data_IF_865829942003
#
_entry.id   IF_865829942003
#
_cell.length_a   1.000
_cell.length_b   1.000
_cell.length_c   1.000
_cell.angle_alpha   90.00
_cell.angle_beta   90.00
_cell.angle_gamma   90.00
#
_symmetry.space_group_name_H-M   'P 1'
#
loop_
_entity.id
_entity.type
_entity.pdbx_description
1 polymer ?
#
# COMPACT_ATOMS: atom_id res chain seq x y z
N UNK A 1 -14.88 8.00 15.48
CA UNK A 1 -15.32 9.59 15.52
C UNK A 1 -15.65 9.68 14.57
N UNK A 2 -16.52 10.76 13.77
CA UNK A 2 -17.57 11.25 13.55
C UNK A 2 -16.73 12.41 11.82
N UNK A 3 -16.16 11.78 11.25
CA UNK A 3 -15.65 12.57 9.71
C UNK A 3 -16.46 12.76 9.01
N UNK A 4 -16.33 13.85 7.61
CA UNK A 4 -16.48 14.09 6.63
C UNK A 4 -14.97 13.80 5.84
N UNK A 5 -14.72 12.70 5.05
CA UNK A 5 -13.71 11.98 4.30
C UNK A 5 -13.44 12.83 3.37
N UNK A 6 -14.21 13.29 2.71
CA UNK A 6 -14.03 14.24 1.61
C UNK A 6 -13.51 15.57 1.78
N UNK A 7 -14.05 16.22 2.96
CA UNK A 7 -13.30 17.07 3.63
C UNK A 7 -11.96 17.12 4.24
N UNK A 8 -11.36 16.11 4.86
CA UNK A 8 -10.84 15.74 5.44
C UNK A 8 -9.37 15.31 3.97
N UNK A 9 -9.77 14.69 3.08
CA UNK A 9 -8.50 14.96 2.04
C UNK A 9 -8.63 15.78 1.03
N UNK A 10 -9.78 16.71 1.42
CA UNK A 10 -9.25 18.51 0.43
C UNK A 10 -8.46 18.86 1.44
N UNK A 11 -8.21 18.97 3.06
CA UNK A 11 -7.55 19.54 3.51
C UNK A 11 -6.10 19.42 3.39
N UNK A 12 -5.79 18.04 3.31
CA UNK A 12 -4.75 17.45 2.90
C UNK A 12 -4.19 17.73 1.04
N UNK A 13 -4.71 17.86 0.62
CA UNK A 13 -4.80 17.65 -0.68
C UNK A 13 -5.51 18.53 -1.41
N UNK A 14 -5.21 19.68 -1.26
CA UNK A 14 -6.88 21.21 -1.55
C UNK A 14 -6.85 20.81 -3.25
N UNK A 15 -6.20 20.18 -3.96
CA UNK A 15 -5.96 20.42 -5.53
C UNK A 15 -7.04 19.06 -6.22
N UNK A 16 -7.22 18.42 -5.53
CA UNK A 16 -7.89 17.00 -5.56
C UNK A 16 -8.91 16.80 -6.18
N UNK A 17 -9.16 16.68 -7.33
CA UNK A 17 -10.62 16.03 -8.18
C UNK A 17 -11.00 14.68 -7.46
N UNK A 18 -11.57 15.29 -6.01
CA UNK A 18 -11.90 13.43 -5.26
C UNK A 18 -13.06 13.08 -5.92
N UNK A 19 -12.35 11.57 -5.94
CA UNK A 19 -13.10 10.49 -6.56
C UNK A 19 -13.85 10.95 -8.25
N UNK A 20 -13.80 11.76 -8.87
CA UNK A 20 -14.50 12.22 -10.17
C UNK A 20 -14.69 10.77 -11.16
N UNK A 21 -13.57 9.68 -10.97
CA UNK A 21 -13.96 8.85 -11.71
C UNK A 21 -13.41 7.63 -11.08
N UNK A 22 -13.89 7.87 -9.68
CA UNK A 22 -14.15 6.82 -9.22
C UNK A 22 -12.81 6.45 -7.62
N UNK A 23 -13.27 5.40 -6.81
CA UNK A 23 -12.34 5.19 -5.87
C UNK A 23 -12.92 4.69 -4.97
N UNK A 24 -11.83 4.61 -3.68
CA UNK A 24 -12.25 3.62 -2.66
C UNK A 24 -11.24 3.81 -1.57
N UNK A 25 -11.68 3.34 -0.16
CA UNK A 25 -11.51 3.53 1.14
C UNK A 25 -11.22 2.02 1.52
N UNK A 26 -9.86 1.79 2.38
CA UNK A 26 -10.02 0.24 2.86
C UNK A 26 -9.18 0.59 4.12
N UNK A 27 -9.53 0.10 5.12
CA UNK A 27 -8.76 -0.61 6.59
C UNK A 27 -7.40 -0.98 5.87
N UNK A 28 -6.27 -0.84 6.81
CA UNK A 28 -4.94 -1.62 6.51
C UNK A 28 -4.79 -2.03 8.01
N UNK A 29 -4.52 -3.10 8.33
CA UNK A 29 -4.43 -3.72 9.73
C UNK A 29 -3.27 -4.78 9.25
N UNK A 30 -2.51 -5.29 8.60
CA UNK A 30 -1.90 -5.69 7.99
C UNK A 30 -0.82 -5.81 6.64
N UNK A 31 0.27 -7.41 6.34
CA UNK A 31 0.39 -6.80 5.00
C UNK A 31 0.55 -8.88 4.77
N UNK A 32 0.12 -8.97 3.62
CA UNK A 32 0.92 -10.32 3.34
C UNK A 32 1.69 -10.25 1.79
N UNK A 33 2.93 -10.13 2.28
CA UNK A 33 4.06 -10.19 1.40
C UNK A 33 3.81 -11.54 0.34
N UNK A 34 2.84 -12.27 0.26
CA UNK A 34 3.33 -13.34 -0.63
C UNK A 34 2.91 -12.40 -2.09
N UNK A 35 1.96 -11.78 -2.43
CA UNK A 35 1.76 -10.68 -3.35
C UNK A 35 2.02 -9.16 -3.46
N UNK A 36 2.92 -8.93 -4.26
CA UNK A 36 3.19 -7.51 -4.71
C UNK A 36 2.26 -6.46 -4.98
N UNK A 37 0.95 -7.12 -5.10
CA UNK A 37 -0.28 -5.46 -5.57
C UNK A 37 -1.22 -5.65 -4.38
N UNK A 38 -2.39 -4.50 -4.51
CA UNK A 38 -3.15 -3.97 -4.12
C UNK A 38 -3.62 -5.29 -3.27
N UNK A 39 -3.76 -6.45 -3.13
CA UNK A 39 -4.00 -7.62 -2.23
C UNK A 39 -3.07 -7.46 -1.33
N UNK A 40 -1.70 -7.84 -1.14
CA UNK A 40 -0.74 -7.55 -0.23
C UNK A 40 -1.29 -6.22 0.84
N UNK A 41 -2.34 -5.74 0.79
CA UNK A 41 -2.33 -4.66 2.42
C UNK A 41 -4.10 -5.32 2.48
N UNK A 42 -3.58 -5.95 3.86
CA UNK A 42 -4.94 -6.65 4.63
C UNK A 42 -5.55 -5.48 4.93
N UNK A 43 -6.98 -6.04 5.38
CA UNK A 43 -8.34 -4.71 5.86
C UNK A 43 -9.54 -5.09 4.98
N UNK A 44 -10.24 -4.47 5.28
CA UNK A 44 -11.83 -4.47 4.49
C UNK A 44 -12.13 -2.91 4.13
N UNK A 45 -12.57 -3.03 2.95
CA UNK A 45 -13.18 -1.84 2.14
C UNK A 45 -14.11 -0.75 3.06
N UNK A 46 -14.32 0.20 3.08
CA UNK A 46 -15.08 1.17 3.88
C UNK A 46 -15.50 1.90 2.84
N UNK A 47 -16.76 2.42 3.77
CA UNK A 47 -17.73 3.51 3.09
C UNK A 47 -16.91 4.85 3.60
N UNK A 48 -16.95 5.96 2.30
CA UNK A 48 -16.33 6.93 2.46
C UNK A 48 -17.25 7.60 1.42
N UNK A 49 -16.65 9.28 1.64
CA UNK A 49 -17.36 10.09 0.20
C UNK A 49 -17.71 11.76 1.22
N UNK A 50 -18.50 12.19 0.26
CA UNK A 50 -18.72 13.69 1.16
C UNK A 50 -20.11 13.58 1.89
N UNK A 51 -20.17 13.03 3.00
CA UNK A 51 -20.82 12.62 3.63
C UNK A 51 -20.39 12.40 5.01
N UNK A 52 -20.57 12.58 5.91
CA UNK A 52 -19.83 12.47 8.07
C UNK A 52 -20.28 10.54 7.95
N UNK A 53 -19.52 10.33 8.35
CA UNK A 53 -19.23 8.71 8.90
C UNK A 53 -18.69 8.84 9.85
N UNK A 54 -18.65 7.47 10.82
CA UNK A 54 -18.11 7.13 11.71
C UNK A 54 -16.65 6.27 11.75
N UNK A 55 -15.79 6.89 11.60
CA UNK A 55 -14.24 6.10 11.88
C UNK A 55 -13.67 5.80 13.15
N UNK A 56 -12.98 4.60 12.71
CA UNK A 56 -12.13 4.52 13.99
C UNK A 56 -10.60 4.95 13.93
N UNK A 57 -10.24 5.11 15.09
CA UNK A 57 -9.00 4.70 15.30
C UNK A 57 -8.04 3.79 14.28
N UNK A 58 -7.06 4.10 13.57
CA UNK A 58 -6.13 3.01 12.63
C UNK A 58 -5.56 3.89 11.44
N UNK A 59 -5.03 2.35 10.70
CA UNK A 59 -4.69 3.30 9.69
C UNK A 59 -5.65 2.72 8.22
N UNK A 60 -5.33 3.62 7.00
CA UNK A 60 -6.05 3.80 5.93
C UNK A 60 -5.87 4.05 4.91
N UNK A 61 -6.23 3.75 3.98
CA UNK A 61 -5.82 3.48 2.39
C UNK A 61 -6.76 4.37 1.29
N UNK A 62 -6.83 5.61 1.38
CA UNK A 62 -7.51 6.21 0.10
C UNK A 62 -6.97 6.02 -1.63
N UNK A 63 -7.68 5.11 -1.64
CA UNK A 63 -7.72 5.25 -3.24
C UNK A 63 -8.35 5.91 -4.11
N UNK A 64 -7.84 7.35 -5.03
CA UNK A 64 -8.51 8.74 -5.69
C UNK A 64 -8.25 7.85 -6.66
N UNK A 65 -9.54 7.87 -7.82
CA UNK A 65 -9.45 8.12 -9.24
C UNK A 65 -10.23 9.30 -9.54
N UNK A 66 -9.36 10.13 -10.72
CA UNK A 66 -9.37 11.29 -11.32
C UNK A 66 -9.11 11.81 -12.51
N UNK A 67 -9.63 12.44 -13.72
CA UNK A 67 -8.93 12.89 -14.99
C UNK A 67 -10.37 12.04 -15.62
N UNK A 68 -9.68 11.15 -16.86
CA UNK A 68 -10.49 11.18 -18.33
C UNK A 68 -10.74 9.16 -17.33
N UNK A 69 -12.31 9.48 -17.77
CA UNK A 69 -12.77 7.80 -17.46
C UNK A 69 -12.23 6.62 -18.04
N UNK A 70 -11.62 7.13 -19.26
CA UNK A 70 -10.55 6.08 -20.54
C UNK A 70 -8.86 5.73 -20.09
N UNK A 71 -8.58 6.70 -19.10
CA UNK A 71 -7.56 6.73 -18.64
C UNK A 71 -7.17 7.53 -17.43
N UNK A 72 -7.98 6.75 -16.12
CA UNK A 72 -7.84 7.59 -14.81
C UNK A 72 -6.72 7.44 -14.42
N UNK A 73 -6.01 8.72 -13.50
CA UNK A 73 -5.02 8.61 -12.77
C UNK A 73 -5.11 8.27 -11.51
N UNK A 74 -4.63 7.15 -11.16
CA UNK A 74 -4.81 6.44 -9.63
C UNK A 74 -3.97 7.08 -8.91
N UNK A 75 -4.46 7.59 -7.85
CA UNK A 75 -3.22 7.77 -6.71
C UNK A 75 -4.04 7.03 -5.53
N UNK A 76 -2.61 6.81 -4.26
CA UNK A 76 -3.23 6.34 -3.23
C UNK A 76 -2.28 7.05 -1.93
N UNK A 77 -3.03 7.33 -0.76
CA UNK A 77 -2.55 7.85 0.01
C UNK A 77 -2.99 7.02 1.49
N UNK A 78 -1.76 6.20 2.01
CA UNK A 78 -1.71 6.19 3.55
C UNK A 78 -1.98 6.96 4.75
N UNK A 79 -2.75 7.04 5.72
CA UNK A 79 -3.37 7.65 6.51
C UNK A 79 -3.67 7.18 7.33
N UNK A 80 -3.03 7.47 8.57
CA UNK A 80 -3.23 7.22 10.31
C UNK A 80 -4.51 8.03 10.66
N UNK A 81 -5.52 7.85 10.96
CA UNK A 81 -6.56 8.28 12.25
C UNK A 81 -6.52 8.09 13.60
N UNK A 82 -5.80 9.09 13.94
CA UNK A 82 -5.91 8.73 15.81
C UNK A 82 -6.27 10.11 16.38
N UNK A 83 -7.23 10.07 17.36
CA UNK A 83 -8.29 10.64 18.11
C UNK A 83 -8.56 12.01 17.47
N UNK A 84 -9.20 11.80 16.39
CA UNK A 84 -9.93 12.49 15.12
C UNK A 84 -9.17 13.06 14.63
N UNK A 85 -8.05 13.26 13.80
CA UNK A 85 -6.76 13.53 13.02
C UNK A 85 -6.59 12.85 12.41
N UNK A 86 -6.62 13.31 10.90
CA UNK A 86 -6.15 12.27 10.26
C UNK A 86 -4.42 12.78 9.69
N UNK A 87 -3.62 12.43 9.34
CA UNK A 87 -2.36 12.17 9.01
C UNK A 87 -1.51 11.86 8.23
N UNK A 88 -1.21 12.40 7.19
CA UNK A 88 -0.83 11.76 5.57
C UNK A 88 0.85 10.93 6.30
N UNK A 89 0.77 9.55 6.04
CA UNK A 89 2.21 8.98 6.26
C UNK A 89 2.78 8.72 5.34
N UNK A 90 1.77 8.17 4.52
CA UNK A 90 3.01 8.26 2.53
C UNK A 90 1.55 8.21 1.63
N UNK A 91 2.27 8.18 -0.03
CA UNK A 91 1.70 8.30 -0.94
C UNK A 91 2.11 8.07 -2.23
N UNK A 92 1.43 7.24 -3.24
CA UNK A 92 2.04 6.71 -4.88
C UNK A 92 1.08 7.41 -5.22
N UNK A 93 1.72 8.32 -6.37
CA UNK A 93 1.29 9.03 -7.66
C UNK A 93 0.81 8.26 -8.66
N UNK A 94 -0.08 8.33 -9.55
CA UNK A 94 -0.07 7.92 -11.16
C UNK A 94 0.35 6.37 -10.72
N UNK A 95 -0.33 5.52 -9.75
CA UNK A 95 0.26 3.93 -9.43
C UNK A 95 0.05 3.19 -10.71
N UNK A 96 1.69 2.94 -10.80
CA UNK A 96 1.70 1.99 -11.41
C UNK A 96 1.57 0.42 -11.22
N UNK A 97 2.11 -0.58 -12.15
CA UNK A 97 1.59 -2.17 -11.25
C UNK A 97 2.76 -2.41 -10.12
N UNK A 98 2.10 -3.00 -9.21
CA UNK A 98 3.09 -3.13 -7.74
C UNK A 98 3.24 -2.30 -6.96
N UNK A 99 2.64 -1.03 -7.26
CA UNK A 99 2.36 0.18 -6.50
C UNK A 99 2.35 0.04 -5.01
N UNK A 100 1.81 -1.27 -4.39
CA UNK A 100 1.56 -1.58 -2.91
C UNK A 100 2.70 -1.76 -2.18
N UNK A 101 3.49 -2.68 -2.95
CA UNK A 101 5.11 -2.53 -2.44
C UNK A 101 5.69 -1.32 -1.89
N UNK A 102 5.50 -0.26 -2.55
CA UNK A 102 6.48 1.06 -2.10
C UNK A 102 5.67 1.83 -0.67
N UNK A 103 4.60 1.26 -0.23
CA UNK A 103 3.89 1.74 0.68
C UNK A 103 4.17 0.69 1.79
N UNK A 104 4.55 -0.96 1.76
CA UNK A 104 4.87 -1.80 3.04
C UNK A 104 5.62 -1.57 3.88
N UNK A 105 6.54 -0.29 4.16
CA UNK A 105 7.57 -0.18 5.25
C UNK A 105 6.77 1.10 5.82
N UNK A 106 6.40 2.07 5.41
CA UNK A 106 5.30 2.67 5.84
C UNK A 106 4.55 2.43 6.64
N UNK A 107 3.98 1.24 5.94
CA UNK A 107 2.72 0.26 6.69
C UNK A 107 3.44 -0.85 7.91
N UNK A 108 4.28 -1.22 7.47
CA UNK A 108 5.12 -2.12 8.97
C UNK A 108 5.41 -1.53 10.11
N UNK A 109 6.24 0.45 10.01
CA UNK A 109 6.50 1.13 10.86
C UNK A 109 5.28 1.05 11.39
N UNK A 110 3.92 1.60 10.89
CA UNK A 110 2.68 2.13 11.74
C UNK A 110 2.33 1.08 11.91
N UNK A 111 2.52 -0.36 11.91
CA UNK A 111 1.67 -1.16 12.78
C UNK A 111 2.74 -2.29 14.06
N UNK A 112 3.65 -1.88 13.44
CA UNK A 112 4.99 -2.50 14.48
C UNK A 112 6.37 -0.91 14.92
N UNK A 113 5.99 -0.32 15.89
CA UNK A 113 7.44 0.28 15.81
C UNK A 113 8.61 0.02 16.38
N UNK A 114 8.90 -1.27 16.57
CA UNK A 114 10.19 -1.63 16.37
C UNK A 114 10.16 -2.59 15.13
N UNK A 115 9.45 -2.01 14.11
CA UNK A 115 9.68 -2.49 12.82
C UNK A 115 11.61 -2.41 12.57
N UNK A 116 12.42 -3.54 11.95
CA UNK A 116 13.49 -3.51 11.09
C UNK A 116 13.21 -3.94 9.90
N UNK A 117 13.06 -3.02 8.89
CA UNK A 117 13.44 -3.77 7.43
C UNK A 117 14.25 -5.00 7.10
N UNK A 118 14.28 -6.25 7.07
CA UNK A 118 14.71 -7.51 6.72
C UNK A 118 15.37 -6.91 5.41
N UNK A 119 16.84 -7.08 5.38
CA UNK A 119 17.06 -7.21 3.82
C UNK A 119 17.08 -8.30 3.68
N UNK A 120 16.87 -9.69 4.35
CA UNK A 120 16.30 -10.82 3.76
C UNK A 120 15.01 -10.55 2.28
N UNK A 121 13.87 -9.65 3.12
CA UNK A 121 12.62 -9.68 2.54
C UNK A 121 12.52 -8.94 1.37
N UNK A 122 13.54 -7.59 1.25
CA UNK A 122 13.92 -7.12 0.40
C UNK A 122 14.49 -7.78 -0.63
N UNK A 123 14.88 -8.52 -0.99
CA UNK A 123 16.04 -9.47 -1.71
C UNK A 123 14.83 -10.64 -2.19
N UNK A 124 13.76 -10.81 -1.40
CA UNK A 124 13.05 -11.82 -1.39
C UNK A 124 12.02 -11.59 -2.24
N UNK A 125 11.46 -10.21 -1.87
CA UNK A 125 10.48 -9.35 -2.78
C UNK A 125 11.16 -8.95 -4.53
N UNK A 126 12.79 -8.25 -4.37
CA UNK A 126 12.79 -8.03 -5.89
C UNK A 126 13.25 -9.61 -6.41
N UNK A 127 13.80 -10.63 -5.97
CA UNK A 127 13.37 -12.00 -6.43
C UNK A 127 11.69 -12.17 -7.64
N UNK A 128 11.06 -12.06 -6.58
CA UNK A 128 9.99 -12.33 -6.33
C UNK A 128 9.19 -11.52 -7.88
N UNK A 129 9.18 -10.22 -7.76
CA UNK A 129 8.93 -9.57 -8.84
C UNK A 129 9.81 -9.28 -9.94
N UNK A 130 11.30 -10.05 -10.27
CA UNK A 130 11.79 -10.25 -11.43
C UNK A 130 11.59 -11.78 -12.06
N UNK A 131 11.43 -12.97 -11.11
CA UNK A 131 10.44 -13.84 -11.41
C UNK A 131 9.38 -14.14 -11.67
N UNK A 132 8.52 -13.47 -11.77
CA UNK A 132 7.20 -13.22 -11.66
C UNK A 132 6.55 -14.25 -10.92
N UNK A 133 7.09 -14.84 -9.93
CA UNK A 133 6.99 -15.95 -9.02
C UNK A 133 7.22 -17.58 -10.21
N UNK A 134 7.73 -17.59 -11.40
CA UNK A 134 8.33 -18.79 -11.69
C UNK A 134 8.82 -19.62 -10.85
N UNK A 135 8.05 -20.82 -10.40
CA UNK A 135 8.68 -21.91 -9.53
C UNK A 135 10.13 -22.53 -10.35
N UNK A 136 10.05 -22.87 -11.75
CA UNK A 136 11.24 -23.59 -12.12
C UNK A 136 12.37 -22.69 -12.02
N UNK A 137 11.75 -21.17 -12.52
CA UNK A 137 13.36 -20.10 -12.44
C UNK A 137 13.86 -19.83 -10.67
N UNK A 138 12.82 -20.34 -9.67
CA UNK A 138 12.88 -19.99 -8.31
C UNK A 138 13.71 -20.85 -8.02
N UNK A 139 13.56 -22.28 -8.24
CA UNK A 139 14.05 -23.52 -8.06
C UNK A 139 15.85 -23.69 -8.30
N UNK A 140 15.72 -23.25 -9.84
CA UNK A 140 17.48 -23.27 -10.69
C UNK A 140 17.97 -21.67 -9.64
N UNK A 141 17.56 -20.58 -9.51
CA UNK A 141 17.83 -19.83 -8.73
C UNK A 141 18.62 -19.68 -7.99
N UNK A 142 17.59 -20.77 -6.58
CA UNK A 142 18.01 -21.65 -5.36
C UNK A 142 19.54 -22.44 -5.46
N UNK A 143 19.12 -23.30 -6.35
CA UNK A 143 20.44 -24.29 -6.71
C UNK A 143 21.54 -23.30 -7.31
N UNK A 144 21.75 -22.61 -7.61
CA UNK A 144 22.65 -22.00 -8.18
C UNK A 144 23.49 -20.34 -7.21
N UNK A 145 22.47 -20.42 -5.91
CA UNK A 145 22.73 -19.59 -4.76
C UNK A 145 23.14 -20.51 -3.87
N UNK A 146 23.06 -21.62 -3.29
CA UNK A 146 23.28 -22.58 -3.07
C UNK A 146 24.58 -23.11 -3.67
N UNK A 147 25.44 -23.10 -4.72
CA UNK A 147 26.60 -23.62 -5.08
C UNK A 147 27.35 -22.18 -4.85
N UNK A 148 26.79 -20.59 -5.25
CA UNK A 148 27.76 -19.84 -4.81
C UNK A 148 27.77 -19.44 -3.19
N UNK A 149 27.01 -19.79 -1.79
CA UNK A 149 27.33 -20.17 -0.56
C UNK A 149 28.44 -21.00 -0.54
N UNK A 150 28.23 -21.78 -0.80
CA UNK A 150 29.43 -23.59 -0.79
C UNK A 150 30.86 -22.60 -1.01
N UNK A 151 30.95 -21.79 -2.63
CA UNK A 151 32.08 -21.52 -3.18
C UNK A 151 32.92 -20.13 -2.30
N UNK A 152 32.02 -19.83 -1.31
CA UNK A 152 32.76 -18.63 -0.42
C UNK A 152 32.73 -19.04 0.95
N UNK A 153 32.45 -20.57 1.83
CA UNK A 153 32.95 -21.21 2.71
C UNK A 153 34.59 -21.95 2.97
#
# INVERSE_FOLDING_TARGET
>A
MLLNWCEEIRNIDPSINFRSTGGWLKTVTGLDKSVLNGFSLIGEFVKSGDYKSEFADGLYLDCNKEGKKSNPKQDFRLLRLKNGKLTLIDQVYDAKKNWAVELWDSISEEIDSNYKESEVDKIMTLILDKTGKDVKLLKKLQSELNQVIVDFE
#
